data_IF_265739536640
#
_entry.id   IF_265739536640
#
_cell.length_a   1.000
_cell.length_b   1.000
_cell.length_c   1.000
_cell.angle_alpha   90.00
_cell.angle_beta   90.00
_cell.angle_gamma   90.00
#
_symmetry.space_group_name_H-M   'P 1'
#
loop_
_entity.id
_entity.type
_entity.pdbx_description
1 polymer ?
#
# COMPACT_ATOMS: atom_id res chain seq x y z
N UNK A 1 -17.87 16.15 41.04
CA UNK A 1 -18.27 14.64 40.64
C UNK A 1 -17.42 14.22 39.50
N UNK A 2 -17.32 12.86 39.38
CA UNK A 2 -16.47 12.51 37.85
C UNK A 2 -17.40 11.56 37.40
N UNK A 3 -17.91 11.77 36.24
CA UNK A 3 -18.89 10.86 35.43
C UNK A 3 -17.67 9.75 35.16
N UNK A 4 -17.03 8.46 35.04
CA UNK A 4 -16.57 7.65 34.47
C UNK A 4 -17.07 7.45 33.46
N UNK A 5 -16.32 7.02 31.89
CA UNK A 5 -17.31 6.32 31.10
C UNK A 5 -17.24 4.91 31.43
N UNK A 6 -18.45 4.47 31.12
CA UNK A 6 -18.91 2.59 31.42
C UNK A 6 -17.53 1.73 30.81
N UNK A 7 -17.50 0.96 32.41
CA UNK A 7 -16.52 -0.18 32.24
C UNK A 7 -16.91 -1.02 31.14
N UNK A 8 -18.25 -1.09 30.39
CA UNK A 8 -18.32 -2.29 29.42
C UNK A 8 -17.31 -1.88 27.61
N UNK A 9 -16.78 -3.17 27.81
CA UNK A 9 -16.28 -2.68 26.33
C UNK A 9 -17.01 -3.04 25.55
N UNK A 10 -17.85 -2.05 23.89
CA UNK A 10 -18.44 -1.89 23.05
C UNK A 10 -18.06 -3.86 22.60
N UNK A 11 -19.03 -4.53 22.40
CA UNK A 11 -19.01 -6.00 22.08
C UNK A 11 -18.34 -5.65 20.61
N UNK A 12 -17.71 -6.87 20.35
CA UNK A 12 -16.94 -6.59 19.06
C UNK A 12 -17.63 -7.23 17.81
N UNK A 13 -18.49 -6.66 17.76
CA UNK A 13 -19.30 -6.43 15.96
C UNK A 13 -18.26 -5.91 15.38
N UNK A 14 -17.29 -6.62 15.29
CA UNK A 14 -16.38 -6.41 13.79
C UNK A 14 -16.79 -7.27 13.26
N UNK A 15 -17.13 -5.84 11.79
CA UNK A 15 -17.38 -6.44 10.19
C UNK A 15 -16.44 -7.29 9.99
N UNK A 16 -16.88 -8.55 9.87
CA UNK A 16 -16.22 -9.61 9.13
C UNK A 16 -15.98 -9.55 7.84
N UNK A 17 -15.85 -8.58 7.40
CA UNK A 17 -15.27 -8.40 6.14
C UNK A 17 -14.61 -6.98 6.07
N UNK A 18 -13.47 -6.88 5.19
CA UNK A 18 -12.49 -5.31 5.01
C UNK A 18 -13.65 -4.00 4.53
N UNK A 19 -12.98 -2.94 4.91
CA UNK A 19 -13.90 -1.97 4.06
C UNK A 19 -14.85 -2.35 2.70
N UNK A 20 -15.69 -2.25 2.84
CA UNK A 20 -16.68 -2.10 1.38
C UNK A 20 -16.38 -1.35 1.16
N UNK A 21 -15.83 -1.16 -0.80
CA UNK A 21 -15.79 -0.17 -1.25
C UNK A 21 -16.67 1.01 -2.02
N UNK A 22 -16.72 1.89 -1.70
CA UNK A 22 -17.91 2.65 -2.24
C UNK A 22 -18.03 2.40 -4.46
N UNK A 23 -19.31 2.41 -5.08
CA UNK A 23 -19.47 2.61 -6.45
C UNK A 23 -18.15 3.36 -7.13
N UNK A 24 -17.44 3.19 -7.56
CA UNK A 24 -16.04 3.91 -8.50
C UNK A 24 -14.95 3.89 -7.25
N UNK A 25 -15.04 3.34 -6.61
CA UNK A 25 -13.62 3.35 -5.91
C UNK A 25 -13.07 2.20 -6.40
N UNK A 26 -11.89 2.60 -6.68
CA UNK A 26 -10.74 1.99 -7.60
C UNK A 26 -9.62 1.08 -6.56
N UNK A 27 -9.99 0.14 -6.35
CA UNK A 27 -9.10 -0.62 -5.33
C UNK A 27 -7.83 -0.33 -5.65
N UNK A 28 -7.02 -0.07 -4.53
CA UNK A 28 -5.58 1.06 -5.17
C UNK A 28 -4.70 0.59 -6.00
N UNK A 29 -4.42 0.59 -7.25
CA UNK A 29 -4.02 0.28 -8.33
C UNK A 29 -2.43 -0.12 -8.39
N UNK A 30 -1.96 -1.27 -7.26
CA UNK A 30 -0.93 -2.15 -7.09
C UNK A 30 -0.96 -2.67 -8.83
N UNK A 31 -1.14 -1.99 -10.01
CA UNK A 31 -0.63 -2.25 -10.98
C UNK A 31 0.81 -2.50 -11.58
N UNK A 32 1.54 -3.98 -11.01
CA UNK A 32 2.52 -4.31 -11.18
C UNK A 32 3.15 -3.99 -12.34
N UNK A 33 3.98 -2.38 -12.35
CA UNK A 33 4.55 -1.83 -13.60
C UNK A 33 4.90 -3.05 -15.34
N UNK A 34 4.20 -3.06 -15.72
CA UNK A 34 4.59 -3.95 -16.52
C UNK A 34 5.87 -3.56 -17.32
N UNK A 35 6.21 -2.67 -17.08
CA UNK A 35 7.67 -1.62 -17.15
C UNK A 35 8.35 -2.42 -16.60
N UNK A 36 9.67 -2.94 -17.02
CA UNK A 36 10.93 -3.13 -15.99
C UNK A 36 11.77 -1.80 -15.77
N UNK A 37 12.11 -1.42 -14.38
CA UNK A 37 11.93 -0.32 -13.94
C UNK A 37 13.54 -0.17 -14.85
N UNK A 38 13.94 1.51 -15.02
CA UNK A 38 14.81 2.01 -16.21
C UNK A 38 16.08 2.36 -14.86
N UNK A 39 17.65 2.03 -15.31
CA UNK A 39 18.71 2.34 -14.26
C UNK A 39 18.69 4.00 -14.60
N UNK A 40 18.61 4.55 -13.53
CA UNK A 40 18.75 6.17 -13.72
C UNK A 40 20.75 6.86 -13.90
N UNK A 41 21.45 5.34 -13.66
CA UNK A 41 23.12 6.09 -14.39
C UNK A 41 23.07 5.35 -15.73
N UNK A 42 22.81 4.36 -16.07
CA UNK A 42 23.07 3.91 -17.82
C UNK A 42 21.60 3.57 -18.04
N UNK A 43 20.52 4.04 -18.04
CA UNK A 43 18.69 4.19 -19.05
C UNK A 43 18.77 2.86 -19.13
N UNK A 44 19.55 1.75 -18.86
CA UNK A 44 19.06 0.72 -19.29
C UNK A 44 17.69 -0.17 -18.40
N UNK A 45 16.94 -0.72 -19.39
CA UNK A 45 15.72 -1.73 -18.26
C UNK A 45 16.54 -2.63 -17.62
N UNK A 46 15.84 -3.37 -15.83
CA UNK A 46 16.11 -4.67 -15.97
C UNK A 46 16.80 -4.53 -14.45
N UNK A 47 17.28 -3.64 -14.51
CA UNK A 47 18.28 -3.16 -13.06
C UNK A 47 17.75 -2.08 -12.64
N UNK A 48 18.13 -1.67 -10.87
CA UNK A 48 18.12 -0.45 -10.35
C UNK A 48 19.42 0.02 -10.10
N UNK A 49 19.82 1.35 -9.68
CA UNK A 49 21.17 2.06 -9.90
C UNK A 49 21.83 1.40 -8.61
N UNK A 50 21.42 0.38 -7.88
CA UNK A 50 22.43 -0.30 -6.32
C UNK A 50 22.84 -1.43 -7.30
N UNK A 51 22.54 -2.30 -8.56
CA UNK A 51 22.71 -2.94 -9.15
C UNK A 51 23.53 -3.01 -10.17
N UNK A 52 23.66 -1.61 -10.93
CA UNK A 52 23.84 -1.64 -12.11
C UNK A 52 25.87 -1.67 -12.05
N UNK A 53 26.39 -2.47 -12.99
CA UNK A 53 27.52 -2.87 -13.44
C UNK A 53 28.00 -2.23 -14.33
N UNK A 54 27.28 -1.16 -15.28
CA UNK A 54 27.59 -0.38 -16.63
C UNK A 54 28.70 1.01 -15.75
N UNK A 55 30.03 0.82 -16.35
CA UNK A 55 30.59 2.56 -15.99
C UNK A 55 29.18 3.56 -16.21
N UNK A 56 29.97 4.66 -16.26
CA UNK A 56 29.55 6.07 -16.08
C UNK A 56 29.69 6.47 -17.76
#
# INVERSE_FOLDING_TARGET
>A
MVLLPPRTRRLSGRRKEGRIPSVGEIPGTSSKKTEPNMCSRCTQPGHNRTSCTNPK
#
